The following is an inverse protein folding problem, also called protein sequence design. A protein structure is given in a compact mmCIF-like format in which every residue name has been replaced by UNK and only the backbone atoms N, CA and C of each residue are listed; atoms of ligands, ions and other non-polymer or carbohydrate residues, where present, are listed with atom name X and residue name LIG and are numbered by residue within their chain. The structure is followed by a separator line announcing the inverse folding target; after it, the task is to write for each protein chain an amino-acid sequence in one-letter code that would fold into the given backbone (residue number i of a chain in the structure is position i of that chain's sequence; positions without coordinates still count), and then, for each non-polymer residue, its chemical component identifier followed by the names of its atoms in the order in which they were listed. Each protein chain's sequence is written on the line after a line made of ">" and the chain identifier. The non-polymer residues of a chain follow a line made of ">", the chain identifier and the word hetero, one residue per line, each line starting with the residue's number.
data_IF_862430955192
#
_entry.id   IF_862430955192
#
_cell.length_a   1.000
_cell.length_b   1.000
_cell.length_c   1.000
_cell.angle_alpha   90.00
_cell.angle_beta   90.00
_cell.angle_gamma   90.00
#
_symmetry.space_group_name_H-M   'P 1'
#
loop_
_entity.id
_entity.type
_entity.pdbx_description
1 polymer ?
#
# COMPACT_ATOMS: atom_id res chain seq x y z
N UNK A 1 -29.04 28.12 3.23
CA UNK A 1 -28.43 27.38 2.55
C UNK A 1 -27.19 27.93 1.71
N UNK A 2 -26.16 26.35 2.05
CA UNK A 2 -25.22 26.64 1.61
C UNK A 2 -25.32 27.02 0.07
N UNK A 3 -24.36 28.15 -0.55
CA UNK A 3 -24.03 28.55 -1.64
C UNK A 3 -23.12 27.52 -2.14
N UNK A 4 -23.23 27.12 -3.86
CA UNK A 4 -22.24 26.25 -4.06
C UNK A 4 -20.78 27.24 -4.45
N UNK A 5 -19.85 26.91 -3.56
CA UNK A 5 -18.35 27.52 -3.52
C UNK A 5 -18.09 27.43 -5.09
N UNK A 6 -17.60 28.37 -5.79
CA UNK A 6 -16.54 28.39 -7.17
C UNK A 6 -15.98 27.47 -7.03
N UNK A 7 -15.22 26.38 -6.59
CA UNK A 7 -14.51 25.32 -6.86
C UNK A 7 -15.10 23.70 -6.89
N UNK A 8 -16.99 23.48 -6.61
CA UNK A 8 -17.52 23.09 -6.78
C UNK A 8 -17.85 23.03 -8.33
N UNK A 9 -18.00 24.28 -8.68
CA UNK A 9 -18.67 24.52 -9.70
C UNK A 9 -17.57 24.38 -11.06
N UNK A 10 -16.60 24.52 -11.05
CA UNK A 10 -15.66 23.94 -11.92
C UNK A 10 -15.07 22.82 -11.86
N UNK A 11 -15.02 21.68 -10.85
CA UNK A 11 -15.33 20.57 -10.54
C UNK A 11 -16.29 19.73 -12.16
N UNK A 12 -17.67 20.52 -11.06
CA UNK A 12 -18.53 19.98 -11.87
C UNK A 12 -18.38 20.05 -13.82
N UNK A 13 -18.05 21.53 -13.93
CA UNK A 13 -18.02 21.55 -15.50
C UNK A 13 -16.65 20.90 -15.82
N UNK A 14 -15.96 20.31 -15.21
CA UNK A 14 -14.64 19.65 -15.88
C UNK A 14 -15.17 18.16 -16.22
N UNK A 15 -15.73 17.80 -15.12
CA UNK A 15 -16.21 16.32 -15.21
C UNK A 15 -17.85 16.08 -16.51
N UNK A 16 -18.43 16.97 -16.66
CA UNK A 16 -19.90 17.36 -17.63
C UNK A 16 -19.15 17.39 -18.77
N UNK A 17 -18.50 18.24 -18.50
CA UNK A 17 -17.60 18.87 -20.05
C UNK A 17 -16.83 17.36 -20.68
N UNK A 18 -16.01 16.68 -19.81
CA UNK A 18 -15.43 15.38 -20.31
C UNK A 18 -16.48 14.36 -21.04
N UNK A 19 -17.55 14.16 -20.79
CA UNK A 19 -18.47 13.51 -20.77
C UNK A 19 -19.60 14.25 -22.17
N UNK A 20 -19.53 15.68 -22.22
CA UNK A 20 -20.15 16.21 -23.39
C UNK A 20 -18.68 16.07 -24.63
N UNK A 21 -18.13 16.51 -24.05
CA UNK A 21 -16.70 16.31 -25.55
C UNK A 21 -16.90 14.57 -25.79
N UNK A 22 -17.12 13.69 -24.85
CA UNK A 22 -16.59 12.44 -25.24
C UNK A 22 -18.20 12.22 -26.38
N UNK A 23 -19.67 12.62 -26.35
CA UNK A 23 -20.77 12.49 -27.03
C UNK A 23 -20.46 13.25 -27.77
N UNK A 24 -19.95 14.66 -28.08
CA UNK A 24 -19.98 15.63 -28.86
C UNK A 24 -18.84 15.42 -29.91
N UNK A 25 -17.16 14.46 -29.74
CA UNK A 25 -16.53 14.62 -30.54
C UNK A 25 -15.97 13.12 -30.88
N UNK A 26 -16.93 12.19 -32.12
CA UNK A 26 -16.82 10.77 -32.77
C UNK A 26 -15.48 10.48 -33.09
N UNK A 27 -14.99 11.58 -33.29
CA UNK A 27 -13.34 11.53 -34.34
C UNK A 27 -12.16 11.54 -32.82
N UNK A 28 -12.43 11.94 -31.80
CA UNK A 28 -11.66 11.76 -30.68
C UNK A 28 -11.90 11.16 -29.41
N UNK A 29 -12.85 10.23 -29.57
CA UNK A 29 -13.58 9.14 -28.60
C UNK A 29 -12.32 8.00 -27.98
N UNK A 30 -11.63 8.07 -28.75
CA UNK A 30 -10.40 6.79 -28.03
C UNK A 30 -9.33 7.62 -26.73
N UNK A 31 -9.03 9.07 -27.42
CA UNK A 31 -8.34 9.30 -26.60
C UNK A 31 -8.85 10.19 -25.63
N UNK A 32 -9.70 10.40 -25.99
CA UNK A 32 -10.98 10.74 -24.60
C UNK A 32 -10.95 9.90 -23.32
N UNK A 33 -11.19 8.71 -23.92
CA UNK A 33 -11.50 7.49 -23.05
C UNK A 33 -10.33 7.08 -22.41
N UNK A 34 -8.89 7.31 -22.89
CA UNK A 34 -7.71 7.15 -22.17
C UNK A 34 -7.28 8.57 -21.59
N UNK A 35 -7.85 9.61 -21.84
CA UNK A 35 -7.86 10.41 -20.62
C UNK A 35 -8.32 10.40 -19.23
N UNK A 36 -10.00 10.20 -19.50
CA UNK A 36 -10.85 9.73 -18.17
C UNK A 36 -10.45 8.47 -17.49
N UNK A 37 -10.27 7.09 -18.01
CA UNK A 37 -9.48 6.30 -17.44
C UNK A 37 -8.01 6.86 -16.41
N UNK A 38 -6.92 7.32 -17.26
CA UNK A 38 -6.11 7.80 -16.45
C UNK A 38 -6.82 9.04 -15.14
N UNK A 39 -7.42 9.66 -15.44
CA UNK A 39 -7.72 10.37 -14.41
C UNK A 39 -8.63 9.45 -12.86
N UNK A 40 -9.76 8.58 -13.53
CA UNK A 40 -9.65 8.06 -12.64
C UNK A 40 -9.04 7.12 -12.13
N UNK A 41 -8.16 6.55 -12.79
CA UNK A 41 -7.21 5.66 -12.15
C UNK A 41 -5.86 6.32 -10.67
N UNK A 42 -5.51 7.70 -11.11
CA UNK A 42 -4.36 9.18 -10.70
C UNK A 42 -5.61 9.03 -9.39
N UNK A 43 -6.66 9.27 -9.38
CA UNK A 43 -8.05 9.98 -8.56
C UNK A 43 -7.65 8.18 -7.38
N UNK A 44 -8.25 7.34 -7.61
CA UNK A 44 -8.20 5.82 -6.75
C UNK A 44 -6.58 5.72 -6.31
N UNK A 45 -5.48 5.87 -6.93
CA UNK A 45 -4.45 5.89 -6.49
C UNK A 45 -4.07 6.54 -5.63
N UNK A 46 -4.61 7.84 -5.62
CA UNK A 46 -3.88 8.98 -4.43
C UNK A 46 -4.46 8.24 -3.50
N UNK A 47 -6.01 7.89 -3.77
CA UNK A 47 -6.82 7.25 -2.35
C UNK A 47 -5.79 6.70 -1.63
N UNK A 48 -5.38 5.26 -2.31
CA UNK A 48 -5.11 3.91 -2.07
C UNK A 48 -3.43 4.40 -1.31
N UNK A 49 -2.39 5.37 -2.08
CA UNK A 49 -1.26 5.52 -1.13
C UNK A 49 -1.52 6.78 -0.36
N UNK A 50 -2.66 7.58 0.09
CA UNK A 50 -2.32 8.25 1.19
C UNK A 50 -1.77 7.64 2.46
N UNK A 51 -2.32 6.39 2.87
CA UNK A 51 -1.82 6.02 4.53
C UNK A 51 -0.48 6.00 3.88
N UNK A 52 -0.07 5.27 2.89
CA UNK A 52 1.71 5.33 3.00
C UNK A 52 2.66 6.58 2.73
N UNK A 53 1.39 7.62 2.27
CA UNK A 53 2.18 8.80 2.57
C UNK A 53 2.17 9.35 3.89
N UNK A 54 1.25 9.20 4.84
CA UNK A 54 1.09 9.11 6.17
C UNK A 54 2.41 8.51 6.52
N UNK A 55 2.88 7.02 6.74
CA UNK A 55 3.31 5.86 6.78
C UNK A 55 5.02 7.41 7.16
N UNK A 56 5.15 7.43 5.22
CA UNK A 56 6.79 7.99 5.46
C UNK A 56 6.47 9.13 6.02
N UNK A 57 5.85 10.12 6.35
CA UNK A 57 5.62 11.08 7.06
C UNK A 57 6.02 10.93 8.54
N UNK A 58 5.15 9.99 8.89
CA UNK A 58 5.41 9.87 10.62
C UNK A 58 6.87 9.23 10.76
N UNK A 59 7.83 8.39 9.67
CA UNK A 59 9.03 8.52 9.99
C UNK A 59 9.60 9.83 10.71
N UNK A 60 9.46 10.61 10.07
CA UNK A 60 10.47 11.47 10.17
C UNK A 60 9.49 13.32 11.52
N UNK A 61 8.38 12.30 12.23
CA UNK A 61 7.36 13.21 13.42
C UNK A 61 8.09 12.61 14.41
N UNK A 62 8.23 13.76 15.31
CA UNK A 62 8.28 13.70 16.85
C UNK A 62 7.20 12.87 17.11
N UNK A 63 7.45 12.65 18.44
CA UNK A 63 6.37 11.98 19.08
C UNK A 63 5.33 12.27 19.74
N UNK A 64 5.04 13.60 19.78
CA UNK A 64 4.25 14.48 20.81
C UNK A 64 3.47 14.79 19.36
N UNK A 65 3.80 15.34 18.23
CA UNK A 65 3.72 16.03 17.26
C UNK A 65 2.88 15.21 16.18
N UNK A 66 2.83 13.71 16.49
CA UNK A 66 2.83 12.61 15.67
C UNK A 66 1.54 12.65 15.72
N UNK A 67 0.42 12.84 16.17
CA UNK A 67 -1.20 12.87 16.04
C UNK A 67 -1.95 14.30 15.35
N UNK A 68 -0.95 15.05 16.00
CA UNK A 68 -1.44 16.77 15.94
C UNK A 68 -1.07 17.16 14.04
N UNK A 69 -0.46 16.29 13.28
CA UNK A 69 -0.88 16.60 11.87
C UNK A 69 -0.94 15.25 11.27
N UNK A 70 -1.88 15.62 10.39
CA UNK A 70 -2.27 13.79 9.15
C UNK A 70 -0.98 13.61 8.36
N UNK A 71 -0.15 14.80 7.81
CA UNK A 71 0.83 14.37 7.24
C UNK A 71 2.17 15.36 7.98
N UNK A 72 2.70 16.04 6.89
CA UNK A 72 3.87 17.04 7.50
C UNK A 72 3.01 18.07 8.22
N UNK A 73 4.12 18.71 9.21
CA UNK A 73 3.47 19.70 9.48
C UNK A 73 3.74 21.14 8.65
N UNK A 74 3.11 22.63 8.60
CA UNK A 74 3.21 23.78 7.65
C UNK A 74 4.69 23.96 7.63
N UNK A 75 5.15 24.56 6.71
CA UNK A 75 6.55 24.63 6.49
C UNK A 75 6.93 26.12 7.41
N UNK A 76 6.13 26.73 8.34
CA UNK A 76 6.06 27.68 9.32
C UNK A 76 6.36 26.98 10.52
N UNK A 77 6.32 25.89 10.66
CA UNK A 77 6.63 25.19 12.02
C UNK A 77 7.64 24.08 11.64
N UNK A 78 8.75 23.86 10.70
CA UNK A 78 9.78 23.37 10.00
C UNK A 78 10.70 23.34 11.19
N UNK A 79 11.19 22.81 12.45
CA UNK A 79 12.07 22.78 13.09
C UNK A 79 12.34 21.39 13.81
N UNK A 80 13.75 21.56 14.23
CA UNK A 80 14.08 19.99 15.11
C UNK A 80 13.30 19.81 16.44
N UNK A 81 12.46 20.50 16.42
CA UNK A 81 11.16 19.68 17.36
C UNK A 81 9.99 19.35 16.88
N UNK A 82 9.84 19.80 15.49
CA UNK A 82 8.31 18.85 14.38
C UNK A 82 9.07 17.82 13.82
N UNK A 83 10.22 18.17 13.07
CA UNK A 83 11.21 17.06 11.94
C UNK A 83 12.06 16.84 12.60
N UNK A 84 12.72 15.69 12.85
CA UNK A 84 13.65 15.08 13.19
C UNK A 84 13.72 13.65 13.18
N UNK A 85 15.14 13.27 12.79
CA UNK A 85 15.60 11.88 12.98
C UNK A 85 15.59 10.75 14.32
N UNK A 86 15.07 11.52 15.58
CA UNK A 86 15.53 10.69 16.84
C UNK A 86 14.97 9.14 17.11
N UNK A 87 13.76 9.75 16.04
CA UNK A 87 13.28 7.88 16.09
C UNK A 87 14.62 7.08 15.72
N UNK A 88 15.78 7.35 15.12
CA UNK A 88 16.55 6.09 14.91
C UNK A 88 17.79 6.77 15.29
N UNK A 89 18.00 7.72 16.17
CA UNK A 89 18.69 8.06 17.51
C UNK A 89 19.16 7.71 18.45
N UNK A 90 20.27 6.83 19.23
CA UNK A 90 20.40 6.16 20.51
C UNK A 90 21.46 7.62 20.62
N UNK A 91 21.01 7.90 22.12
CA UNK A 91 21.18 8.52 23.11
C UNK A 91 22.30 7.99 23.79
N UNK A 92 22.41 6.82 23.61
CA UNK A 92 23.56 6.01 24.73
C UNK A 92 24.99 5.88 24.32
N UNK A 93 24.85 5.68 22.61
CA UNK A 93 26.03 5.96 21.22
C UNK A 93 26.41 6.79 20.83
N UNK A 94 25.55 8.45 20.61
CA UNK A 94 25.25 9.02 19.71
C UNK A 94 26.06 8.92 18.86
N UNK A 95 24.98 7.49 18.07
CA UNK A 95 25.25 6.64 16.98
C UNK A 95 23.33 6.80 16.20
N UNK A 96 23.32 6.71 15.04
CA UNK A 96 21.98 6.57 14.29
C UNK A 96 21.92 4.61 13.91
N UNK A 97 21.69 4.14 15.20
CA UNK A 97 21.71 2.95 14.88
C UNK A 97 20.84 2.25 16.05
N UNK A 98 19.84 3.01 16.83
CA UNK A 98 18.99 2.54 18.08
C UNK A 98 18.12 1.80 17.59
N UNK A 99 17.48 1.37 16.15
CA UNK A 99 16.89 0.70 15.46
C UNK A 99 17.23 -1.09 15.18
N UNK A 100 18.48 -1.04 15.68
CA UNK A 100 19.42 -2.27 15.69
C UNK A 100 19.81 -2.88 16.63
N UNK A 101 19.88 -2.11 17.95
CA UNK A 101 20.53 -2.02 18.97
C UNK A 101 19.04 -3.09 19.73
N UNK A 102 19.74 -3.70 20.95
CA UNK A 102 18.73 -4.34 21.59
C UNK A 102 17.91 -3.41 22.33
N UNK A 103 16.56 -3.65 22.69
CA UNK A 103 15.75 -3.06 22.88
C UNK A 103 15.58 -3.83 24.57
N UNK A 104 15.37 -3.20 25.46
CA UNK A 104 15.13 -3.96 26.51
C UNK A 104 13.84 -3.57 26.78
N UNK A 105 12.59 -4.92 26.82
CA UNK A 105 11.38 -5.12 26.89
C UNK A 105 11.35 -6.32 28.29
N UNK A 106 10.02 -5.98 28.73
CA UNK A 106 9.88 -6.65 29.97
C UNK A 106 10.02 -7.99 29.74
N UNK A 107 9.59 -9.03 28.64
CA UNK A 107 10.41 -10.44 28.64
C UNK A 107 11.38 -10.20 28.19
N UNK A 108 12.34 -9.39 28.33
CA UNK A 108 13.84 -9.64 27.81
C UNK A 108 14.69 -9.21 26.42
N UNK A 109 15.76 -8.94 25.93
CA UNK A 109 16.43 -7.96 25.42
C UNK A 109 16.04 -8.61 24.04
N UNK A 110 14.84 -7.88 23.07
CA UNK A 110 14.77 -7.85 21.32
C UNK A 110 15.80 -6.76 20.34
N UNK A 111 15.76 -7.42 19.61
CA UNK A 111 16.66 -7.17 18.21
C UNK A 111 16.25 -7.37 17.36
N UNK A 112 15.84 -6.03 16.48
CA UNK A 112 14.80 -5.10 15.24
C UNK A 112 15.28 -6.50 14.15
N UNK A 113 16.48 -6.85 13.98
CA UNK A 113 17.24 -7.47 12.43
C UNK A 113 16.69 -8.76 12.98
N UNK A 114 16.70 -9.17 13.85
CA UNK A 114 15.93 -10.69 14.47
C UNK A 114 14.58 -10.70 13.48
N UNK A 115 14.11 -9.89 14.17
CA UNK A 115 12.68 -9.46 13.91
C UNK A 115 12.09 -9.77 11.74
N UNK A 116 12.96 -9.12 11.64
CA UNK A 116 13.29 -8.98 10.06
C UNK A 116 13.74 -10.48 9.12
N UNK A 117 14.79 -11.12 10.20
CA UNK A 117 15.05 -11.96 9.44
C UNK A 117 14.69 -13.01 9.22
N UNK A 118 13.54 -13.46 10.51
CA UNK A 118 12.77 -14.22 11.09
C UNK A 118 11.69 -14.48 9.94
N UNK A 119 10.66 -13.03 9.55
CA UNK A 119 9.38 -12.93 8.99
C UNK A 119 10.15 -13.10 7.61
N UNK A 120 11.44 -13.10 7.01
CA UNK A 120 11.90 -12.98 5.96
C UNK A 120 12.28 -14.73 5.54
N UNK A 121 12.48 -15.01 6.37
CA UNK A 121 12.79 -16.74 6.56
C UNK A 121 11.81 -17.33 6.16
N UNK A 122 10.62 -16.92 6.91
CA UNK A 122 9.07 -17.64 7.51
C UNK A 122 8.47 -17.67 6.16
N UNK A 123 8.69 -16.50 5.38
CA UNK A 123 7.57 -15.69 4.59
C UNK A 123 7.95 -16.66 3.06
N UNK A 124 9.94 -16.46 3.04
CA UNK A 124 10.19 -17.03 1.92
C UNK A 124 10.13 -18.31 2.00
N UNK A 125 10.52 -19.10 3.11
CA UNK A 125 10.50 -20.68 2.97
C UNK A 125 8.67 -21.03 3.19
N UNK A 126 7.81 -20.75 3.90
CA UNK A 126 6.79 -20.81 3.44
C UNK A 126 6.36 -20.58 1.61
N UNK A 127 6.72 -19.83 1.14
CA UNK A 127 6.02 -19.38 0.15
C UNK A 127 6.47 -20.64 -1.04
N UNK A 128 7.78 -20.91 -0.70
CA UNK A 128 8.77 -21.83 -1.49
C UNK A 128 8.16 -23.55 -1.45
N UNK A 129 7.88 -23.69 -0.15
CA UNK A 129 7.32 -25.04 0.09
C UNK A 129 5.91 -25.10 -0.86
N UNK A 130 4.94 -24.18 -0.35
CA UNK A 130 3.77 -23.54 -1.25
C UNK A 130 3.58 -24.11 -2.32
N UNK A 131 4.85 -23.34 -3.05
CA UNK A 131 4.82 -22.91 -4.73
C UNK A 131 5.60 -24.78 -5.26
N UNK A 132 6.20 -25.05 -4.49
CA UNK A 132 6.88 -26.80 -5.33
C UNK A 132 5.85 -27.29 -5.02
N UNK A 133 5.02 -27.54 -4.05
CA UNK A 133 3.49 -29.26 -3.87
C UNK A 133 2.47 -28.19 -4.98
N UNK A 134 2.18 -26.87 -4.69
CA UNK A 134 0.94 -26.26 -5.68
C UNK A 134 1.71 -26.94 -6.93
N UNK A 135 2.88 -26.55 -7.44
CA UNK A 135 3.22 -26.70 -8.82
C UNK A 135 2.91 -27.83 -9.33
N UNK A 136 3.62 -29.05 -8.87
CA UNK A 136 3.77 -30.30 -8.39
C UNK A 136 2.05 -30.88 -8.69
N UNK A 137 1.17 -30.88 -7.93
CA UNK A 137 0.14 -30.82 -7.90
C UNK A 137 -0.93 -30.34 -9.28
N UNK A 138 -0.54 -29.18 -9.24
CA UNK A 138 -1.11 -28.35 -10.41
C UNK A 138 -0.65 -29.36 -11.82
N UNK A 139 0.68 -29.56 -12.12
CA UNK A 139 0.82 -30.40 -13.27
C UNK A 139 0.48 -31.65 -13.01
N UNK A 140 0.33 -32.77 -12.46
CA UNK A 140 0.26 -33.85 -11.92
C UNK A 140 -1.51 -33.52 -12.52
N UNK A 141 -2.20 -32.87 -11.93
CA UNK A 141 -4.13 -32.51 -12.44
C UNK A 141 -4.00 -32.26 -14.12
N UNK A 142 -2.77 -31.45 -14.48
CA UNK A 142 -3.05 -30.70 -15.91
C UNK A 142 -2.62 -32.17 -16.82
N UNK A 143 -1.21 -32.89 -16.69
CA UNK A 143 -0.93 -33.73 -17.72
C UNK A 143 -1.20 -34.92 -17.50
N UNK A 144 -1.45 -35.71 -16.48
CA UNK A 144 -1.87 -37.08 -16.09
C UNK A 144 -3.44 -37.50 -16.14
N UNK A 145 -3.80 -38.28 -16.64
CA UNK A 145 -5.27 -39.06 -16.39
C UNK A 145 -5.29 -40.36 -15.60
N UNK A 146 -5.68 -40.00 -14.03
CA UNK A 146 -5.55 -40.71 -13.55
C UNK A 146 -6.89 -41.32 -12.70
N UNK A 147 -7.83 -42.45 -12.18
CA UNK A 147 -9.19 -42.52 -11.34
C UNK A 147 -9.10 -41.44 -10.28
N UNK A 148 -10.19 -40.60 -10.45
CA UNK A 148 -10.25 -39.69 -9.36
C UNK A 148 -9.62 -38.37 -9.85
N UNK A 149 -9.53 -38.19 -11.11
CA UNK A 149 -9.14 -36.78 -11.42
C UNK A 149 -10.21 -35.39 -10.98
N UNK A 150 -11.56 -35.91 -11.56
CA UNK A 150 -12.56 -35.30 -12.21
C UNK A 150 -13.11 -34.85 -10.54
N UNK A 151 -13.31 -35.54 -9.63
CA UNK A 151 -13.72 -34.80 -7.84
C UNK A 151 -13.00 -34.01 -7.54
N UNK A 152 -11.53 -34.04 -7.35
CA UNK A 152 -10.33 -33.09 -7.10
C UNK A 152 -10.84 -32.09 -8.25
N UNK A 153 -10.55 -32.16 -9.22
CA UNK A 153 -10.80 -30.49 -10.20
C UNK A 153 -11.89 -29.90 -9.23
N UNK A 154 -12.96 -30.77 -9.65
CA UNK A 154 -14.45 -30.18 -8.90
C UNK A 154 -14.23 -29.21 -7.37
N UNK A 155 -13.75 -30.07 -6.89
CA UNK A 155 -13.53 -29.72 -5.24
C UNK A 155 -12.23 -28.24 -5.39
N UNK A 156 -11.45 -28.25 -6.14
CA UNK A 156 -10.65 -27.06 -6.07
C UNK A 156 -11.10 -26.02 -6.30
N UNK A 157 -12.06 -26.20 -8.15
CA UNK A 157 -12.95 -25.50 -8.46
C UNK A 157 -13.97 -24.36 -7.63
N UNK A 158 -14.77 -25.37 -6.76
CA UNK A 158 -15.63 -24.93 -5.90
C UNK A 158 -15.27 -24.40 -4.73
N UNK A 159 -13.94 -24.72 -3.91
CA UNK A 159 -13.38 -23.66 -2.96
C UNK A 159 -12.47 -22.30 -3.60
N UNK A 160 -12.65 -22.42 -4.73
CA UNK A 160 -12.02 -21.14 -5.49
C UNK A 160 -13.56 -19.83 -5.90
N UNK A 161 -14.50 -20.87 -6.05
CA UNK A 161 -15.53 -20.00 -5.98
C UNK A 161 -16.56 -19.81 -4.75
N UNK A 162 -16.45 -19.88 -3.85
CA UNK A 162 -16.96 -19.36 -2.46
C UNK A 162 -16.06 -18.22 -1.79
#
# INVERSE_FOLDING_TARGET
>A
MNKLNSSHITLIFLVFGSFIAYFLLPRHRPKIRVIQRYIILIFIAILILSPFFWLISAVFKDSDVLMQYSFLPPLSEWSSKTLNLKNFYNPSTDELDSLFEAEKTIRGEVHFWRYLLNSLFLASSSTMITLFFSSLGGFALAKYDFVGKAPIIYFMLGTMMI
#
